data_IF_405703567393
#
_entry.id   IF_405703567393
#
_cell.length_a   1.000
_cell.length_b   1.000
_cell.length_c   1.000
_cell.angle_alpha   90.00
_cell.angle_beta   90.00
_cell.angle_gamma   90.00
#
_symmetry.space_group_name_H-M   'P 1'
#
loop_
_entity.id
_entity.type
_entity.pdbx_description
1 polymer ?
#
# COMPACT_ATOMS: atom_id res chain seq x y z
N UNK A 1 7.35 -18.02 -1.15
CA UNK A 1 7.22 -17.76 -2.18
C UNK A 1 7.04 -16.12 -1.99
N UNK A 2 8.18 -15.51 -2.59
CA UNK A 2 8.48 -13.58 -1.90
C UNK A 2 7.19 -12.96 -2.48
N UNK A 3 7.63 -11.70 -2.06
CA UNK A 3 6.41 -10.33 -2.57
C UNK A 3 7.10 -9.62 -4.31
N UNK A 4 6.15 -9.93 -5.19
CA UNK A 4 6.64 -8.91 -5.80
C UNK A 4 6.14 -8.05 -6.34
N UNK A 5 6.68 -6.75 -6.53
CA UNK A 5 5.95 -5.77 -7.08
C UNK A 5 6.07 -5.41 -8.32
N UNK A 6 5.04 -4.77 -8.96
CA UNK A 6 4.81 -4.26 -10.09
C UNK A 6 4.31 -2.53 -9.95
N UNK A 7 4.98 -1.87 -10.97
CA UNK A 7 4.68 -0.48 -10.76
C UNK A 7 4.82 -0.06 -11.61
N UNK A 8 2.91 0.79 -12.20
CA UNK A 8 3.08 1.64 -13.33
C UNK A 8 2.94 2.81 -13.33
N UNK A 9 3.89 3.70 -14.04
CA UNK A 9 3.36 5.39 -13.81
C UNK A 9 2.31 5.71 -15.35
N UNK A 10 1.39 6.16 -15.33
CA UNK A 10 0.52 7.03 -15.83
C UNK A 10 0.23 8.54 -15.83
N UNK A 11 0.74 9.69 -16.27
CA UNK A 11 0.59 11.08 -15.92
C UNK A 11 1.13 11.47 -15.11
N UNK A 12 0.17 12.08 -13.88
CA UNK A 12 0.45 12.40 -12.81
C UNK A 12 -0.24 11.28 -11.92
N UNK A 13 -0.40 10.22 -12.46
CA UNK A 13 -0.87 9.32 -11.00
C UNK A 13 0.11 7.86 -11.31
N UNK A 14 0.40 7.21 -10.05
CA UNK A 14 1.23 5.86 -10.23
C UNK A 14 0.13 4.91 -9.86
N UNK A 15 0.30 3.96 -9.64
CA UNK A 15 -0.35 2.26 -9.33
C UNK A 15 0.90 1.73 -8.89
N UNK A 16 0.79 0.82 -7.85
CA UNK A 16 1.60 0.19 -7.25
C UNK A 16 1.05 -1.17 -6.76
N UNK A 17 1.06 -2.70 -7.66
CA UNK A 17 0.38 -3.41 -7.32
C UNK A 17 1.35 -4.26 -6.58
N UNK A 18 0.88 -5.00 -5.67
CA UNK A 18 1.50 -5.58 -4.50
C UNK A 18 0.90 -6.71 -4.44
N UNK A 19 1.94 -8.26 -5.31
CA UNK A 19 1.57 -9.52 -5.00
C UNK A 19 1.91 -10.75 -4.28
N UNK A 20 1.47 -11.24 -2.95
CA UNK A 20 1.65 -12.34 -2.40
C UNK A 20 1.61 -12.00 -0.98
N UNK A 21 2.88 -12.47 -0.32
CA UNK A 21 2.45 -12.66 1.65
C UNK A 21 3.09 -11.27 1.66
N UNK A 22 2.47 -10.15 2.83
CA UNK A 22 2.80 -9.30 3.37
C UNK A 22 3.92 -9.16 4.45
N UNK A 23 5.08 -9.51 4.17
CA UNK A 23 6.00 -9.25 4.85
C UNK A 23 6.20 -8.16 5.67
N UNK A 24 7.11 -7.83 6.73
CA UNK A 24 8.32 -6.69 7.09
C UNK A 24 8.51 -5.92 5.94
N UNK A 25 9.88 -7.12 5.28
CA UNK A 25 10.57 -6.88 4.12
C UNK A 25 9.70 -5.98 3.17
N UNK A 26 8.44 -6.65 2.62
CA UNK A 26 7.54 -5.96 1.59
C UNK A 26 6.97 -4.90 1.82
N UNK A 27 6.73 -4.73 3.16
CA UNK A 27 6.16 -3.34 3.54
C UNK A 27 7.26 -2.07 3.54
N UNK A 28 8.56 -2.70 3.75
CA UNK A 28 9.48 -1.62 3.46
C UNK A 28 10.00 -0.98 2.13
N UNK A 29 9.48 -2.16 1.24
CA UNK A 29 9.87 -2.06 -0.36
C UNK A 29 8.82 -1.25 -0.58
N UNK A 30 7.16 -1.37 -0.28
CA UNK A 30 6.46 -0.70 -0.94
C UNK A 30 6.34 0.57 -0.30
N UNK A 31 6.96 1.17 0.46
CA UNK A 31 6.91 2.97 1.20
C UNK A 31 8.24 3.17 0.24
N UNK A 32 9.24 2.52 0.13
CA UNK A 32 10.23 3.43 -0.72
C UNK A 32 9.83 3.43 -2.04
N UNK A 33 8.69 2.87 -2.87
CA UNK A 33 8.05 2.75 -3.67
C UNK A 33 7.31 4.47 -3.77
N UNK A 34 6.26 4.30 -2.49
CA UNK A 34 5.41 5.31 -2.48
C UNK A 34 5.79 6.45 -2.71
N UNK A 35 7.01 6.37 -1.71
CA UNK A 35 7.65 7.88 -1.42
C UNK A 35 8.65 8.14 -2.91
N UNK A 36 9.47 7.26 -3.37
CA UNK A 36 10.08 7.09 -5.14
C UNK A 36 8.63 7.84 -5.98
N UNK A 37 6.82 8.13 -5.79
CA UNK A 37 6.44 8.16 -7.06
C UNK A 37 5.99 10.06 -6.52
N UNK A 38 5.86 9.84 -4.84
CA UNK A 38 5.43 11.26 -4.34
C UNK A 38 6.72 12.34 -4.71
N UNK A 39 8.22 12.05 -4.90
CA UNK A 39 9.27 12.81 -4.91
C UNK A 39 9.40 12.91 -6.54
N UNK A 40 8.29 12.38 -7.34
CA UNK A 40 8.21 12.75 -9.12
C UNK A 40 6.75 13.47 -9.16
N UNK A 41 6.41 13.69 -8.21
CA UNK A 41 5.54 14.68 -8.11
C UNK A 41 3.74 14.09 -8.47
N UNK A 42 3.97 12.50 -8.55
CA UNK A 42 2.49 12.23 -8.96
C UNK A 42 1.64 12.27 -7.95
N UNK A 43 0.66 13.08 -8.34
CA UNK A 43 -0.35 13.67 -7.19
C UNK A 43 -1.57 12.71 -6.76
N UNK A 44 -1.43 11.44 -7.18
CA UNK A 44 -1.93 10.12 -7.07
C UNK A 44 -1.60 8.50 -7.06
N UNK A 45 -1.30 7.70 -5.55
CA UNK A 45 -0.72 6.58 -5.83
C UNK A 45 -1.49 5.73 -5.25
N UNK A 46 -2.02 4.88 -6.15
CA UNK A 46 -3.02 3.56 -5.90
C UNK A 46 -2.06 2.59 -5.61
N UNK A 47 -2.64 1.56 -5.05
CA UNK A 47 -1.82 0.59 -4.43
C UNK A 47 -2.57 -0.18 -3.88
N UNK A 48 -2.72 -1.68 -5.31
CA UNK A 48 -3.75 -2.75 -5.38
C UNK A 48 -2.99 -3.78 -4.85
N UNK A 49 -3.27 -4.30 -3.59
CA UNK A 49 -2.96 -5.86 -2.61
C UNK A 49 -3.63 -6.84 -3.32
N UNK A 50 -2.68 -7.70 -3.68
CA UNK A 50 -3.36 -9.14 -3.96
C UNK A 50 -2.69 -10.28 -3.55
N UNK A 51 -2.83 -10.52 -2.34
CA UNK A 51 -2.28 -11.42 -1.25
C UNK A 51 -3.21 -12.59 -0.85
N UNK A 52 -2.48 -13.71 -0.90
CA UNK A 52 -3.36 -15.16 -0.56
C UNK A 52 -3.42 -15.08 1.14
N UNK A 53 -2.64 -14.47 1.69
CA UNK A 53 -2.75 -14.41 2.50
C UNK A 53 -2.47 -13.00 3.55
N UNK A 54 -3.99 -12.57 3.67
CA UNK A 54 -3.72 -10.99 5.03
C UNK A 54 -2.81 -11.97 6.18
N UNK A 55 -2.19 -11.75 6.51
CA UNK A 55 -1.62 -11.88 7.87
C UNK A 55 -2.52 -11.36 8.99
N UNK A 56 -2.85 -11.97 9.46
CA UNK A 56 -4.19 -11.82 10.71
C UNK A 56 -3.74 -10.44 11.52
N UNK A 57 -2.73 -9.87 11.47
CA UNK A 57 -2.07 -8.81 12.53
C UNK A 57 -2.67 -7.76 11.45
N UNK A 58 -3.29 -7.94 10.23
CA UNK A 58 -3.50 -6.31 9.23
C UNK A 58 -5.07 -5.88 9.57
N UNK A 59 -5.81 -7.26 10.24
CA UNK A 59 -6.87 -6.95 10.96
C UNK A 59 -7.04 -5.80 11.83
N UNK A 60 -6.43 -5.49 12.60
CA UNK A 60 -6.30 -4.63 13.57
C UNK A 60 -6.46 -2.83 12.78
N UNK A 61 -5.64 -2.93 11.39
CA UNK A 61 -5.89 -1.32 10.61
C UNK A 61 -6.87 -1.29 10.72
N UNK A 62 -8.48 -2.05 10.62
CA UNK A 62 -9.76 -2.15 10.68
C UNK A 62 -10.62 -1.64 12.09
N UNK A 63 -9.76 -0.99 12.76
CA UNK A 63 -10.93 0.05 13.47
C UNK A 63 -11.09 1.61 13.10
N UNK A 64 -12.08 2.02 12.25
CA UNK A 64 -12.02 3.10 12.34
C UNK A 64 -12.54 3.60 13.82
N UNK A 65 -10.91 4.44 14.26
CA UNK A 65 -11.58 4.83 15.45
C UNK A 65 -12.64 5.95 14.91
N UNK A 66 -14.17 5.76 15.17
CA UNK A 66 -15.03 6.72 15.19
C UNK A 66 -14.47 8.00 15.95
N UNK A 67 -14.62 9.24 15.20
CA UNK A 67 -14.53 10.36 15.52
C UNK A 67 -15.86 10.46 16.57
N UNK A 68 -16.16 10.50 17.67
CA UNK A 68 -17.21 10.95 18.20
C UNK A 68 -17.52 12.70 17.63
N UNK A 69 -18.51 12.51 16.30
CA UNK A 69 -19.37 13.71 16.49
C UNK A 69 -19.87 14.28 17.37
N UNK A 70 -19.19 15.64 18.30
CA UNK A 70 -20.38 16.29 18.74
C UNK A 70 -21.35 16.50 17.90
N UNK A 71 -22.38 16.79 18.79
CA UNK A 71 -22.60 17.23 20.62
C UNK A 71 -23.34 16.44 21.35
#
# INVERSE_FOLDING_TARGET
>A
MGLHLHTEQRNDQALIAVYGEITARSARQLEAAVEHFRTRGCSVVNVEIRSDGLDRSLNKWNSPSVRPSEP
#
